data_IF_437740297331
#
_entry.id   IF_437740297331
#
_cell.length_a   1.000
_cell.length_b   1.000
_cell.length_c   1.000
_cell.angle_alpha   90.00
_cell.angle_beta   90.00
_cell.angle_gamma   90.00
#
_symmetry.space_group_name_H-M   'P 1'
#
loop_
_entity.id
_entity.type
_entity.pdbx_description
1 polymer ?
2 non-polymer ?
3 non-polymer ?
4 water ?
#
# COMPACT_ATOMS: atom_id res chain seq x y z
N UNK A 4 -7.24 27.36 -17.15
CA UNK A 4 -8.51 27.06 -16.42
C UNK A 4 -8.30 26.23 -15.15
N UNK A 5 -9.31 26.22 -14.28
CA UNK A 5 -9.30 25.35 -13.10
C UNK A 5 -9.68 23.92 -13.51
N UNK A 6 -9.54 22.98 -12.59
CA UNK A 6 -9.79 21.57 -12.88
C UNK A 6 -10.50 20.86 -11.73
N UNK A 7 -11.45 20.00 -12.09
CA UNK A 7 -12.08 19.06 -11.16
C UNK A 7 -12.20 17.71 -11.86
N UNK A 8 -12.36 16.65 -11.07
CA UNK A 8 -12.38 15.30 -11.61
C UNK A 8 -13.65 14.53 -11.25
N UNK A 9 -14.03 13.58 -12.10
CA UNK A 9 -15.11 12.63 -11.82
C UNK A 9 -14.58 11.19 -11.93
N UNK A 10 -14.69 10.43 -10.85
CA UNK A 10 -14.23 9.05 -10.86
C UNK A 10 -15.40 8.09 -10.76
N UNK A 11 -15.57 7.27 -11.79
CA UNK A 11 -16.62 6.26 -11.77
C UNK A 11 -16.09 5.10 -10.95
N UNK A 12 -16.85 4.72 -9.94
CA UNK A 12 -16.41 3.74 -8.97
C UNK A 12 -17.56 2.85 -8.50
N UNK A 13 -18.65 2.84 -9.27
CA UNK A 13 -19.88 2.16 -8.88
C UNK A 13 -19.95 0.68 -9.29
N UNK A 14 -19.10 0.28 -10.23
CA UNK A 14 -19.16 -1.06 -10.85
C UNK A 14 -19.08 -2.25 -9.90
N UNK A 15 -19.67 -3.35 -10.33
CA UNK A 15 -19.81 -4.57 -9.52
C UNK A 15 -18.50 -5.38 -9.43
N UNK A 16 -17.85 -5.57 -10.57
CA UNK A 16 -16.66 -6.41 -10.65
C UNK A 16 -16.95 -7.89 -10.44
N UNK A 17 -18.00 -8.38 -11.10
CA UNK A 17 -18.42 -9.78 -11.04
C UNK A 17 -17.28 -10.77 -11.28
N UNK A 18 -16.46 -10.49 -12.30
CA UNK A 18 -15.35 -11.39 -12.67
C UNK A 18 -14.21 -11.47 -11.65
N UNK A 19 -14.28 -10.65 -10.61
CA UNK A 19 -13.36 -10.72 -9.48
C UNK A 19 -13.74 -11.84 -8.51
N UNK A 20 -15.02 -12.26 -8.56
CA UNK A 20 -15.58 -13.27 -7.64
C UNK A 20 -15.32 -12.91 -6.18
N UNK A 21 -15.79 -11.73 -5.79
CA UNK A 21 -15.45 -11.13 -4.51
C UNK A 21 -16.66 -10.51 -3.81
N UNK A 22 -16.66 -10.58 -2.49
CA UNK A 22 -17.61 -9.82 -1.65
C UNK A 22 -17.15 -8.36 -1.48
N UNK A 23 -15.93 -8.07 -1.93
CA UNK A 23 -15.41 -6.72 -2.05
C UNK A 23 -15.79 -6.16 -3.41
N UNK A 24 -16.15 -4.86 -3.48
CA UNK A 24 -16.37 -4.28 -4.81
C UNK A 24 -15.05 -4.05 -5.57
N UNK A 25 -15.11 -4.23 -6.89
CA UNK A 25 -14.01 -4.05 -7.82
C UNK A 25 -12.95 -3.04 -7.34
N UNK A 26 -13.33 -1.77 -7.16
CA UNK A 26 -12.35 -0.69 -6.98
C UNK A 26 -11.63 -0.72 -5.64
N UNK A 27 -12.12 -1.51 -4.71
CA UNK A 27 -11.51 -1.64 -3.38
C UNK A 27 -10.38 -2.68 -3.37
N UNK A 28 -10.29 -3.49 -4.41
CA UNK A 28 -9.13 -4.39 -4.56
C UNK A 28 -7.84 -3.59 -4.67
N UNK A 29 -6.79 -4.10 -4.04
CA UNK A 29 -5.62 -3.29 -3.78
C UNK A 29 -4.52 -3.44 -4.80
N UNK A 30 -3.77 -2.37 -4.99
CA UNK A 30 -2.51 -2.40 -5.69
C UNK A 30 -1.53 -1.83 -4.67
N UNK A 31 -0.47 -2.57 -4.40
CA UNK A 31 0.54 -2.14 -3.40
C UNK A 31 -0.10 -1.76 -2.07
N UNK A 32 -1.10 -2.54 -1.65
CA UNK A 32 -1.66 -2.41 -0.32
C UNK A 32 -2.72 -1.34 -0.17
N UNK A 33 -3.05 -0.68 -1.26
CA UNK A 33 -4.11 0.31 -1.20
C UNK A 33 -5.10 0.16 -2.37
N UNK A 34 -6.40 0.44 -2.11
CA UNK A 34 -7.48 0.22 -3.07
C UNK A 34 -7.21 0.92 -4.39
N UNK A 35 -7.59 0.27 -5.49
CA UNK A 35 -7.44 0.84 -6.83
C UNK A 35 -7.90 2.29 -6.91
N UNK A 36 -9.08 2.56 -6.34
CA UNK A 36 -9.68 3.88 -6.45
C UNK A 36 -8.86 4.94 -5.72
N UNK A 37 -8.13 4.53 -4.69
CA UNK A 37 -7.33 5.47 -3.91
C UNK A 37 -6.16 6.04 -4.71
N UNK A 38 -5.52 5.18 -5.53
CA UNK A 38 -4.50 5.61 -6.50
C UNK A 38 -5.02 6.70 -7.45
N UNK A 39 -6.26 6.54 -7.90
CA UNK A 39 -6.88 7.44 -8.86
C UNK A 39 -7.20 8.79 -8.18
N UNK A 40 -7.71 8.71 -6.95
CA UNK A 40 -7.97 9.89 -6.15
C UNK A 40 -6.69 10.71 -5.96
N UNK A 41 -5.59 10.03 -5.59
CA UNK A 41 -4.31 10.70 -5.36
C UNK A 41 -3.79 11.38 -6.62
N UNK A 42 -3.87 10.67 -7.75
CA UNK A 42 -3.49 11.26 -9.05
C UNK A 42 -4.37 12.47 -9.38
N UNK A 43 -5.68 12.36 -9.17
CA UNK A 43 -6.59 13.47 -9.41
C UNK A 43 -6.20 14.70 -8.58
N UNK A 44 -5.82 14.48 -7.32
CA UNK A 44 -5.41 15.56 -6.43
C UNK A 44 -4.06 16.16 -6.83
N UNK A 45 -3.09 15.29 -7.14
CA UNK A 45 -1.77 15.73 -7.60
C UNK A 45 -1.87 16.51 -8.92
N UNK A 46 -2.84 16.13 -9.76
CA UNK A 46 -3.16 16.85 -10.98
C UNK A 46 -3.59 18.30 -10.70
N UNK A 47 -4.22 18.53 -9.55
CA UNK A 47 -4.60 19.87 -9.12
C UNK A 47 -6.09 20.08 -9.02
N UNK A 48 -6.85 18.98 -9.00
CA UNK A 48 -8.30 19.03 -8.93
C UNK A 48 -8.79 19.79 -7.70
N UNK A 49 -9.71 20.73 -7.90
CA UNK A 49 -10.35 21.40 -6.77
C UNK A 49 -11.38 20.47 -6.15
N UNK A 50 -12.24 19.91 -6.99
CA UNK A 50 -13.19 18.89 -6.56
C UNK A 50 -12.92 17.53 -7.17
N UNK A 51 -13.20 16.50 -6.39
CA UNK A 51 -13.18 15.11 -6.87
C UNK A 51 -14.56 14.49 -6.62
N UNK A 52 -15.27 14.18 -7.69
CA UNK A 52 -16.61 13.62 -7.59
C UNK A 52 -16.62 12.12 -7.74
N UNK A 53 -16.67 11.44 -6.60
CA UNK A 53 -16.69 9.98 -6.56
C UNK A 53 -18.10 9.44 -6.77
N UNK A 54 -18.32 8.84 -7.95
CA UNK A 54 -19.57 8.18 -8.27
C UNK A 54 -19.50 6.76 -7.74
N UNK A 55 -20.37 6.42 -6.80
CA UNK A 55 -20.33 5.08 -6.23
C UNK A 55 -21.72 4.42 -6.19
N UNK A 56 -21.73 3.10 -6.02
CA UNK A 56 -22.97 2.31 -6.04
C UNK A 56 -22.81 0.98 -5.32
N UNK A 57 -22.42 -0.05 -6.08
CA UNK A 57 -22.26 -1.42 -5.55
C UNK A 57 -21.25 -1.50 -4.41
N UNK A 58 -21.62 -2.24 -3.36
CA UNK A 58 -20.81 -2.35 -2.14
C UNK A 58 -20.57 -0.97 -1.56
N UNK A 59 -21.65 -0.19 -1.44
CA UNK A 59 -21.60 1.20 -0.97
C UNK A 59 -21.08 1.37 0.44
N UNK A 60 -21.60 0.58 1.36
CA UNK A 60 -21.16 0.63 2.76
C UNK A 60 -19.66 0.38 2.89
N UNK A 61 -19.15 -0.60 2.13
CA UNK A 61 -17.73 -0.95 2.16
C UNK A 61 -16.85 0.18 1.63
N UNK A 62 -17.32 0.83 0.57
CA UNK A 62 -16.67 2.03 0.03
C UNK A 62 -16.49 3.10 1.12
N UNK A 63 -17.60 3.43 1.78
CA UNK A 63 -17.62 4.49 2.77
C UNK A 63 -16.77 4.24 4.01
N UNK A 64 -16.70 2.97 4.44
CA UNK A 64 -15.81 2.61 5.55
C UNK A 64 -14.33 2.55 5.14
N UNK A 65 -14.06 2.03 3.94
CA UNK A 65 -12.70 1.87 3.45
C UNK A 65 -12.08 3.17 2.92
N UNK A 66 -12.92 4.14 2.56
CA UNK A 66 -12.43 5.41 2.01
C UNK A 66 -12.89 6.63 2.80
N UNK A 67 -13.21 6.42 4.07
CA UNK A 67 -13.74 7.47 4.95
C UNK A 67 -12.97 8.79 4.91
N UNK A 68 -11.64 8.72 5.00
CA UNK A 68 -10.77 9.91 5.00
C UNK A 68 -10.47 10.54 3.64
N UNK A 69 -11.04 10.01 2.57
CA UNK A 69 -10.76 10.52 1.23
C UNK A 69 -11.48 11.84 0.96
N UNK A 70 -10.71 12.84 0.51
CA UNK A 70 -11.22 14.20 0.29
C UNK A 70 -12.01 14.27 -1.02
N UNK A 71 -13.23 13.76 -0.98
CA UNK A 71 -14.02 13.57 -2.19
C UNK A 71 -15.46 13.99 -1.94
N UNK A 72 -16.18 14.24 -3.02
CA UNK A 72 -17.61 14.47 -2.98
C UNK A 72 -18.34 13.17 -3.36
N UNK A 73 -19.02 12.60 -2.38
CA UNK A 73 -19.70 11.30 -2.51
C UNK A 73 -21.00 11.39 -3.30
N UNK A 74 -21.00 10.82 -4.50
CA UNK A 74 -22.18 10.84 -5.36
C UNK A 74 -22.74 9.43 -5.55
N UNK A 75 -23.84 9.15 -4.86
CA UNK A 75 -24.47 7.83 -4.87
C UNK A 75 -25.29 7.60 -6.13
N UNK A 76 -25.08 6.44 -6.76
CA UNK A 76 -25.83 6.03 -7.93
C UNK A 76 -26.90 5.02 -7.53
N UNK A 77 -28.14 5.50 -7.47
CA UNK A 77 -29.29 4.66 -7.11
C UNK A 77 -29.67 3.74 -8.27
N UNK A 78 -30.05 4.33 -9.40
CA UNK A 78 -30.47 3.59 -10.58
C UNK A 78 -29.34 3.46 -11.58
N UNK A 79 -29.09 2.23 -12.03
CA UNK A 79 -28.00 1.93 -12.95
C UNK A 79 -28.41 2.21 -14.41
N UNK A 80 -28.21 3.45 -14.84
CA UNK A 80 -28.71 3.93 -16.13
C UNK A 80 -27.60 4.29 -17.13
N UNK A 81 -26.43 3.65 -16.98
CA UNK A 81 -25.31 3.90 -17.88
C UNK A 81 -24.43 5.05 -17.42
N UNK A 82 -23.22 5.09 -17.99
CA UNK A 82 -22.17 5.99 -17.53
C UNK A 82 -22.42 7.48 -17.75
N UNK A 83 -23.07 7.83 -18.86
CA UNK A 83 -23.45 9.22 -19.12
C UNK A 83 -24.41 9.76 -18.06
N UNK A 84 -25.31 8.89 -17.58
CA UNK A 84 -26.28 9.29 -16.57
C UNK A 84 -25.65 9.42 -15.19
N UNK A 85 -24.65 8.59 -14.94
CA UNK A 85 -23.88 8.63 -13.69
C UNK A 85 -23.12 9.95 -13.56
N UNK A 86 -22.37 10.32 -14.62
CA UNK A 86 -21.61 11.55 -14.62
C UNK A 86 -22.54 12.76 -14.54
N UNK A 87 -23.72 12.64 -15.14
CA UNK A 87 -24.74 13.68 -15.06
C UNK A 87 -25.16 13.97 -13.62
N UNK A 88 -25.10 12.97 -12.74
CA UNK A 88 -25.38 13.17 -11.31
C UNK A 88 -24.34 14.07 -10.64
N UNK A 89 -23.10 14.01 -11.12
CA UNK A 89 -22.04 14.92 -10.64
C UNK A 89 -22.05 16.27 -11.35
N UNK A 90 -22.77 16.35 -12.47
CA UNK A 90 -22.75 17.53 -13.33
C UNK A 90 -23.24 18.84 -12.69
N UNK A 91 -24.28 18.80 -11.82
CA UNK A 91 -24.72 20.05 -11.17
C UNK A 91 -23.64 20.74 -10.32
N UNK A 92 -22.56 20.03 -10.02
CA UNK A 92 -21.46 20.59 -9.25
C UNK A 92 -20.36 21.21 -10.12
N UNK A 93 -20.36 20.92 -11.42
CA UNK A 93 -19.36 21.46 -12.35
C UNK A 93 -19.48 22.97 -12.47
N UNK A 94 -18.35 23.66 -12.37
CA UNK A 94 -18.26 25.09 -12.70
C UNK A 94 -18.07 25.23 -14.20
N UNK A 95 -18.73 26.21 -14.80
CA UNK A 95 -18.71 26.41 -16.26
C UNK A 95 -17.29 26.57 -16.81
N UNK A 96 -16.46 27.32 -16.09
CA UNK A 96 -15.12 27.71 -16.55
C UNK A 96 -13.97 26.80 -16.12
N UNK A 97 -14.30 25.62 -15.60
CA UNK A 97 -13.27 24.66 -15.22
C UNK A 97 -13.29 23.45 -16.14
N UNK A 98 -12.12 22.87 -16.33
CA UNK A 98 -12.01 21.59 -17.01
C UNK A 98 -12.47 20.47 -16.08
N UNK A 99 -13.09 19.45 -16.66
CA UNK A 99 -13.56 18.27 -15.93
C UNK A 99 -12.92 17.04 -16.56
N UNK A 100 -12.10 16.33 -15.79
CA UNK A 100 -11.54 15.06 -16.28
C UNK A 100 -12.31 13.85 -15.74
N UNK A 101 -12.71 12.96 -16.64
CA UNK A 101 -13.44 11.75 -16.27
C UNK A 101 -12.46 10.59 -16.13
N UNK A 102 -12.47 9.94 -14.96
CA UNK A 102 -11.54 8.85 -14.68
C UNK A 102 -12.29 7.63 -14.15
N UNK A 103 -11.58 6.51 -14.03
CA UNK A 103 -12.18 5.26 -13.62
C UNK A 103 -11.42 4.63 -12.47
N UNK A 104 -12.12 4.38 -11.37
CA UNK A 104 -11.53 3.84 -10.16
C UNK A 104 -11.00 2.43 -10.29
N UNK A 105 -11.14 1.84 -11.48
CA UNK A 105 -10.60 0.52 -11.77
C UNK A 105 -9.44 0.55 -12.81
N UNK A 106 -9.01 1.76 -13.16
CA UNK A 106 -7.83 1.92 -13.98
C UNK A 106 -6.81 2.74 -13.19
N UNK A 107 -6.13 2.09 -12.23
CA UNK A 107 -5.38 2.76 -11.17
C UNK A 107 -4.04 3.41 -11.56
N UNK A 108 -3.49 3.03 -12.71
CA UNK A 108 -2.12 3.43 -13.09
C UNK A 108 -2.03 4.73 -13.88
N UNK A 109 -3.16 5.27 -14.31
CA UNK A 109 -3.19 6.53 -15.04
C UNK A 109 -2.28 7.58 -14.37
N UNK A 110 -1.38 8.19 -15.12
CA UNK A 110 -0.43 9.12 -14.50
C UNK A 110 -0.79 10.59 -14.63
N UNK A 111 -0.21 11.37 -13.74
CA UNK A 111 -0.29 12.83 -13.75
C UNK A 111 0.19 13.41 -15.08
N UNK A 112 1.32 12.91 -15.59
CA UNK A 112 1.95 13.44 -16.80
C UNK A 112 1.08 13.26 -18.04
N UNK A 113 0.50 12.07 -18.20
CA UNK A 113 -0.38 11.76 -19.31
C UNK A 113 -1.66 12.58 -19.26
N UNK A 114 -2.19 12.78 -18.06
CA UNK A 114 -3.40 13.58 -17.89
C UNK A 114 -3.14 15.05 -18.16
N UNK A 115 -1.93 15.52 -17.85
CA UNK A 115 -1.53 16.90 -18.12
C UNK A 115 -1.44 17.17 -19.63
N UNK A 116 -0.94 16.16 -20.35
CA UNK A 116 -0.85 16.18 -21.81
C UNK A 116 -2.24 16.20 -22.46
N UNK A 117 -3.19 15.47 -21.85
CA UNK A 117 -4.56 15.38 -22.35
C UNK A 117 -5.33 16.68 -22.16
N UNK A 118 -5.18 17.27 -20.98
CA UNK A 118 -5.84 18.53 -20.67
C UNK A 118 -5.36 19.62 -21.63
N UNK A 119 -4.04 19.73 -21.80
CA UNK A 119 -3.45 20.79 -22.60
C UNK A 119 -3.77 20.68 -24.08
N UNK A 120 -4.12 19.47 -24.52
CA UNK A 120 -4.51 19.24 -25.90
C UNK A 120 -6.00 19.46 -26.11
N UNK A 121 -6.73 19.71 -25.03
CA UNK A 121 -8.16 20.01 -25.15
C UNK A 121 -8.36 21.38 -25.78
N UNK A 122 -9.03 21.41 -26.95
CA UNK A 122 -9.39 22.67 -27.61
C UNK A 122 -10.55 23.36 -26.87
N UNK A 123 -10.55 24.69 -26.89
CA UNK A 123 -11.61 25.50 -26.27
C UNK A 123 -12.98 25.07 -26.80
N UNK A 124 -13.93 24.85 -25.88
CA UNK A 124 -15.27 24.30 -26.18
C UNK A 124 -15.28 22.90 -26.78
N UNK A 125 -14.10 22.28 -26.86
CA UNK A 125 -14.00 20.95 -27.42
C UNK A 125 -13.82 19.86 -26.39
N UNK A 126 -13.45 18.68 -26.89
CA UNK A 126 -13.22 17.52 -26.07
C UNK A 126 -11.81 17.03 -26.36
N UNK A 127 -11.14 16.53 -25.32
CA UNK A 127 -9.93 15.74 -25.51
C UNK A 127 -10.18 14.37 -24.92
N UNK A 128 -9.94 13.32 -25.69
CA UNK A 128 -10.08 11.97 -25.17
C UNK A 128 -8.80 11.16 -25.28
N UNK A 129 -8.59 10.25 -24.34
CA UNK A 129 -7.46 9.34 -24.41
C UNK A 129 -7.81 8.11 -25.23
N UNK A 130 -6.93 7.79 -26.15
CA UNK A 130 -7.07 6.61 -26.98
C UNK A 130 -5.77 5.82 -26.90
N UNK A 131 -5.80 4.57 -27.35
CA UNK A 131 -4.60 3.74 -27.35
C UNK A 131 -4.64 2.70 -28.47
N UNK A 132 -3.48 2.43 -29.07
CA UNK A 132 -3.34 1.42 -30.12
C UNK A 132 -3.10 0.02 -29.57
N UNK A 133 -3.86 -0.95 -30.08
CA UNK A 133 -3.72 -2.34 -29.69
C UNK A 133 -3.55 -3.27 -30.90
N UNK A 134 -2.64 -4.23 -30.78
CA UNK A 134 -2.50 -5.28 -31.80
C UNK A 134 -3.84 -5.99 -31.98
N UNK A 135 -4.47 -6.34 -30.85
CA UNK A 135 -5.76 -6.98 -30.84
C UNK A 135 -6.80 -6.11 -30.13
N UNK A 136 -7.54 -5.30 -30.91
CA UNK A 136 -8.51 -4.34 -30.38
C UNK A 136 -9.89 -4.96 -30.04
N UNK A 137 -9.94 -6.30 -30.05
CA UNK A 137 -11.19 -7.04 -29.87
C UNK A 137 -11.91 -6.71 -28.56
N UNK A 138 -13.18 -6.36 -28.68
CA UNK A 138 -14.06 -6.15 -27.54
C UNK A 138 -14.22 -4.69 -27.15
N UNK A 139 -13.24 -3.87 -27.54
CA UNK A 139 -13.23 -2.46 -27.15
C UNK A 139 -13.79 -1.54 -28.24
N UNK A 140 -14.21 -0.34 -27.82
CA UNK A 140 -14.78 0.65 -28.73
C UNK A 140 -13.75 1.24 -29.66
N UNK A 141 -14.00 1.13 -30.97
CA UNK A 141 -13.08 1.61 -32.02
C UNK A 141 -13.19 3.11 -32.24
N UNK A 142 -12.04 3.74 -32.44
CA UNK A 142 -11.95 5.17 -32.72
C UNK A 142 -12.12 5.43 -34.21
N UNK A 143 -13.15 6.21 -34.55
CA UNK A 143 -13.48 6.48 -35.95
C UNK A 143 -12.98 7.85 -36.36
N UNK A 144 -12.12 7.87 -37.37
CA UNK A 144 -11.53 9.10 -37.87
C UNK A 144 -11.95 9.40 -39.31
N UNK A 145 -12.44 10.61 -39.52
CA UNK A 145 -12.69 11.11 -40.87
C UNK A 145 -11.61 12.13 -41.25
N UNK A 146 -10.82 11.77 -42.26
CA UNK A 146 -9.72 12.60 -42.76
C UNK A 146 -8.84 13.15 -41.62
N UNK A 147 -8.40 12.26 -40.75
CA UNK A 147 -7.56 12.61 -39.60
C UNK A 147 -8.27 12.99 -38.32
N UNK A 148 -9.45 13.60 -38.43
CA UNK A 148 -10.20 14.10 -37.26
C UNK A 148 -11.19 13.08 -36.68
N UNK A 149 -11.29 13.08 -35.35
CA UNK A 149 -12.13 12.12 -34.62
C UNK A 149 -13.60 12.55 -34.64
N UNK A 150 -14.46 11.63 -35.10
CA UNK A 150 -15.89 11.92 -35.28
C UNK A 150 -16.83 11.06 -34.42
N UNK A 151 -16.50 9.78 -34.25
CA UNK A 151 -17.33 8.87 -33.47
C UNK A 151 -16.52 7.76 -32.79
N UNK A 152 -17.19 6.99 -31.93
CA UNK A 152 -16.64 5.76 -31.35
C UNK A 152 -17.65 4.64 -31.61
N UNK A 153 -17.17 3.50 -32.08
CA UNK A 153 -18.05 2.37 -32.39
C UNK A 153 -17.63 1.13 -31.60
N UNK A 154 -18.56 0.60 -30.81
CA UNK A 154 -18.34 -0.62 -30.02
C UNK A 154 -18.36 -1.86 -30.91
N UNK A 155 -17.79 -2.96 -30.42
CA UNK A 155 -17.70 -4.21 -31.16
C UNK A 155 -19.01 -4.62 -31.84
N UNK A 156 -20.10 -4.64 -31.06
CA UNK A 156 -21.40 -5.16 -31.52
C UNK A 156 -22.07 -4.37 -32.66
N UNK A 157 -21.47 -3.24 -33.01
CA UNK A 157 -22.01 -2.38 -34.08
C UNK A 157 -21.01 -2.21 -35.22
N UNK A 158 -19.78 -2.68 -34.99
CA UNK A 158 -18.68 -2.46 -35.93
C UNK A 158 -18.73 -3.38 -37.15
N UNK A 159 -18.69 -2.78 -38.33
CA UNK A 159 -18.62 -3.51 -39.60
C UNK A 159 -17.22 -4.10 -39.87
N UNK A 160 -17.11 -4.94 -40.89
CA UNK A 160 -15.86 -5.63 -41.25
C UNK A 160 -14.62 -4.74 -41.20
N UNK A 161 -14.73 -3.53 -41.77
CA UNK A 161 -13.62 -2.59 -41.86
C UNK A 161 -13.35 -1.88 -40.53
N UNK A 162 -14.42 -1.48 -39.86
CA UNK A 162 -14.32 -0.81 -38.56
C UNK A 162 -13.66 -1.72 -37.53
N UNK A 163 -14.00 -3.02 -37.59
CA UNK A 163 -13.37 -4.03 -36.75
C UNK A 163 -11.86 -4.13 -36.97
N UNK A 164 -11.38 -3.50 -38.04
CA UNK A 164 -9.95 -3.49 -38.37
C UNK A 164 -9.17 -2.34 -37.72
N UNK A 165 -9.89 -1.31 -37.27
CA UNK A 165 -9.27 -0.18 -36.55
C UNK A 165 -8.62 -0.63 -35.25
N UNK A 166 -7.34 -0.28 -35.09
CA UNK A 166 -6.57 -0.74 -33.94
C UNK A 166 -6.48 0.28 -32.79
N UNK A 167 -7.00 1.48 -33.04
CA UNK A 167 -7.09 2.52 -32.02
C UNK A 167 -8.42 2.42 -31.27
N UNK A 168 -8.34 2.35 -29.94
CA UNK A 168 -9.54 2.13 -29.11
C UNK A 168 -9.77 3.22 -28.05
N UNK A 169 -10.97 3.25 -27.49
CA UNK A 169 -11.37 4.24 -26.48
C UNK A 169 -11.02 3.81 -25.06
N UNK A 170 -10.28 4.66 -24.35
CA UNK A 170 -9.92 4.40 -22.96
C UNK A 170 -10.97 4.91 -21.97
N UNK A 171 -11.92 5.71 -22.46
CA UNK A 171 -12.98 6.25 -21.63
C UNK A 171 -12.58 7.54 -20.94
N UNK A 172 -11.28 7.83 -20.92
CA UNK A 172 -10.80 9.03 -20.24
C UNK A 172 -10.94 10.23 -21.17
N UNK A 173 -11.59 11.28 -20.64
CA UNK A 173 -11.85 12.47 -21.42
C UNK A 173 -11.87 13.76 -20.58
N UNK A 174 -11.54 14.88 -21.23
CA UNK A 174 -11.57 16.20 -20.62
C UNK A 174 -12.43 17.12 -21.46
N UNK A 175 -13.30 17.89 -20.79
CA UNK A 175 -14.02 19.00 -21.42
C UNK A 175 -14.39 20.00 -20.32
N UNK A 176 -14.76 21.21 -20.73
CA UNK A 176 -15.18 22.24 -19.77
C UNK A 176 -16.54 21.90 -19.18
N UNK A 177 -16.80 22.42 -17.97
CA UNK A 177 -18.04 22.15 -17.23
C UNK A 177 -19.33 22.39 -18.01
N UNK A 178 -19.50 23.61 -18.49
CA UNK A 178 -20.71 24.00 -19.26
C UNK A 178 -20.97 23.06 -20.45
N UNK A 179 -19.90 22.67 -21.15
CA UNK A 179 -20.01 21.75 -22.27
C UNK A 179 -20.55 20.39 -21.85
N UNK A 180 -20.02 19.85 -20.75
CA UNK A 180 -20.49 18.59 -20.18
C UNK A 180 -21.98 18.65 -19.88
N UNK A 181 -22.37 19.59 -19.02
CA UNK A 181 -23.79 19.82 -18.70
C UNK A 181 -24.64 19.85 -19.96
N UNK A 182 -24.14 20.55 -20.97
CA UNK A 182 -24.86 20.78 -22.21
C UNK A 182 -25.01 19.50 -23.02
N UNK A 183 -23.90 18.78 -23.22
CA UNK A 183 -23.92 17.58 -24.04
C UNK A 183 -24.56 16.39 -23.33
N UNK A 184 -24.33 16.28 -22.03
CA UNK A 184 -24.92 15.21 -21.22
C UNK A 184 -26.45 15.21 -21.31
N UNK A 185 -27.05 16.39 -21.13
CA UNK A 185 -28.50 16.54 -21.21
C UNK A 185 -29.06 16.03 -22.54
N UNK A 186 -28.28 16.20 -23.61
CA UNK A 186 -28.71 15.83 -24.96
C UNK A 186 -28.46 14.36 -25.33
N UNK A 187 -27.96 13.57 -24.37
CA UNK A 187 -27.74 12.14 -24.58
C UNK A 187 -29.03 11.37 -24.37
N UNK A 188 -29.45 10.64 -25.40
CA UNK A 188 -30.66 9.81 -25.33
C UNK A 188 -30.33 8.35 -25.03
N UNK A 189 -31.34 7.59 -24.64
CA UNK A 189 -31.17 6.17 -24.30
C UNK A 189 -31.98 5.22 -25.19
N UNK A 190 -32.06 5.57 -26.47
CA UNK A 190 -32.78 4.77 -27.46
C UNK A 190 -31.94 3.57 -27.90
N UNK A 191 -31.81 2.61 -26.98
CA UNK A 191 -31.03 1.40 -27.22
C UNK A 191 -31.64 0.20 -26.50
N UNK A 192 -31.19 -1.00 -26.89
CA UNK A 192 -31.70 -2.25 -26.35
C UNK A 192 -31.50 -2.40 -24.84
N UNK A 193 -30.36 -1.91 -24.34
CA UNK A 193 -30.06 -1.93 -22.90
C UNK A 193 -30.68 -0.75 -22.15
N UNK A 194 -31.19 0.22 -22.91
CA UNK A 194 -31.93 1.37 -22.38
C UNK A 194 -31.13 2.24 -21.43
N UNK A 195 -29.89 2.54 -21.81
CA UNK A 195 -29.00 3.36 -20.96
C UNK A 195 -28.20 4.41 -21.73
N UNK A 196 -27.84 5.48 -21.02
CA UNK A 196 -27.17 6.63 -21.61
C UNK A 196 -25.67 6.38 -21.65
N UNK A 197 -25.10 6.33 -22.86
CA UNK A 197 -23.67 6.05 -23.04
C UNK A 197 -22.85 7.33 -23.13
N UNK A 198 -21.76 7.38 -22.36
CA UNK A 198 -20.89 8.54 -22.31
C UNK A 198 -20.24 8.85 -23.67
N UNK A 199 -20.04 7.81 -24.47
CA UNK A 199 -19.40 7.92 -25.79
C UNK A 199 -20.16 8.79 -26.80
N UNK A 200 -21.47 8.95 -26.61
CA UNK A 200 -22.30 9.76 -27.49
C UNK A 200 -21.83 11.22 -27.56
N UNK A 201 -21.12 11.65 -26.52
CA UNK A 201 -20.59 13.02 -26.42
C UNK A 201 -19.63 13.41 -27.56
N UNK A 202 -18.98 12.42 -28.16
CA UNK A 202 -18.10 12.65 -29.31
C UNK A 202 -18.91 13.13 -30.52
N UNK A 203 -20.01 12.42 -30.81
CA UNK A 203 -20.91 12.77 -31.91
C UNK A 203 -21.61 14.10 -31.67
N UNK A 204 -22.02 14.35 -30.42
CA UNK A 204 -22.70 15.59 -30.05
C UNK A 204 -21.80 16.82 -30.16
N UNK A 205 -20.51 16.63 -29.88
CA UNK A 205 -19.53 17.69 -30.05
C UNK A 205 -19.29 17.99 -31.53
N UNK A 206 -19.18 16.93 -32.32
CA UNK A 206 -18.96 17.04 -33.76
C UNK A 206 -20.16 17.68 -34.46
N UNK A 207 -21.36 17.34 -34.00
CA UNK A 207 -22.60 17.89 -34.55
C UNK A 207 -22.80 19.35 -34.14
N UNK A 208 -22.15 19.73 -33.03
CA UNK A 208 -22.08 21.14 -32.60
C UNK A 208 -20.92 21.87 -33.28
N UNK A 209 -20.25 21.17 -34.20
CA UNK A 209 -19.04 21.64 -34.86
C UNK A 209 -17.97 22.08 -33.86
N UNK A 210 -17.71 21.22 -32.88
CA UNK A 210 -16.63 21.39 -31.92
C UNK A 210 -15.58 20.32 -32.17
N UNK A 211 -14.32 20.69 -31.95
CA UNK A 211 -13.19 19.81 -32.18
C UNK A 211 -13.12 18.67 -31.17
N UNK A 212 -12.82 17.48 -31.67
CA UNK A 212 -12.59 16.33 -30.81
C UNK A 212 -11.16 15.82 -31.05
N UNK A 213 -10.27 16.22 -30.16
CA UNK A 213 -8.87 15.82 -30.28
C UNK A 213 -8.63 14.55 -29.46
N UNK A 214 -8.03 13.55 -30.10
CA UNK A 214 -7.59 12.36 -29.40
C UNK A 214 -6.12 12.50 -29.02
N UNK A 215 -5.80 12.05 -27.82
CA UNK A 215 -4.41 11.91 -27.41
C UNK A 215 -4.15 10.43 -27.23
N UNK A 216 -3.17 9.92 -27.97
CA UNK A 216 -2.81 8.51 -27.87
C UNK A 216 -1.88 8.35 -26.66
N UNK A 217 -2.09 7.29 -25.88
CA UNK A 217 -1.21 6.99 -24.75
C UNK A 217 -0.13 6.02 -25.21
N UNK A 218 1.11 6.32 -24.84
CA UNK A 218 2.25 5.48 -25.25
C UNK A 218 2.29 4.20 -24.43
N UNK A 219 1.97 4.33 -23.14
CA UNK A 219 2.00 3.20 -22.21
C UNK A 219 0.60 2.61 -22.02
N UNK A 220 0.41 1.41 -22.58
CA UNK A 220 -0.87 0.70 -22.55
C UNK A 220 -1.36 0.40 -21.14
N UNK A 221 -0.46 0.00 -20.25
CA UNK A 221 -0.80 -0.40 -18.89
C UNK A 221 -1.40 0.74 -18.08
N UNK A 222 -1.03 1.96 -18.45
CA UNK A 222 -1.47 3.15 -17.76
C UNK A 222 -2.98 3.34 -17.84
N UNK A 223 -3.57 2.93 -18.95
CA UNK A 223 -5.01 3.06 -19.15
C UNK A 223 -5.72 1.72 -19.01
N UNK A 224 -4.97 0.71 -18.58
CA UNK A 224 -5.50 -0.65 -18.45
C UNK A 224 -6.32 -0.80 -17.17
N UNK A 225 -7.52 -1.36 -17.30
CA UNK A 225 -8.36 -1.67 -16.14
C UNK A 225 -8.30 -3.13 -15.69
N UNK A 226 -8.40 -3.35 -14.38
CA UNK A 226 -8.41 -4.70 -13.83
C UNK A 226 -9.83 -5.22 -13.64
N UNK A 227 -10.23 -6.18 -14.47
CA UNK A 227 -11.58 -6.74 -14.44
C UNK A 227 -11.62 -8.07 -13.69
N UNK A 228 -10.45 -8.67 -13.51
CA UNK A 228 -10.30 -9.92 -12.77
C UNK A 228 -8.92 -9.92 -12.11
N UNK A 229 -8.63 -10.95 -11.32
CA UNK A 229 -7.42 -10.96 -10.52
C UNK A 229 -6.14 -11.27 -11.30
N UNK A 230 -6.25 -12.00 -12.40
CA UNK A 230 -5.12 -12.12 -13.33
C UNK A 230 -4.66 -10.73 -13.79
N UNK A 231 -5.62 -9.89 -14.21
CA UNK A 231 -5.32 -8.56 -14.70
C UNK A 231 -4.81 -7.66 -13.56
N UNK A 232 -5.37 -7.84 -12.36
CA UNK A 232 -4.91 -7.13 -11.19
C UNK A 232 -3.43 -7.44 -10.90
N UNK A 233 -3.08 -8.72 -10.99
CA UNK A 233 -1.71 -9.16 -10.77
C UNK A 233 -0.75 -8.57 -11.80
N UNK A 234 -1.19 -8.51 -13.05
CA UNK A 234 -0.37 -7.87 -14.08
C UNK A 234 -0.12 -6.40 -13.73
N UNK A 235 -1.17 -5.73 -13.25
CA UNK A 235 -1.06 -4.32 -12.85
C UNK A 235 -0.16 -4.12 -11.64
N UNK A 236 -0.22 -5.07 -10.71
CA UNK A 236 0.59 -5.03 -9.50
C UNK A 236 2.06 -5.12 -9.88
N UNK A 237 2.38 -6.02 -10.80
CA UNK A 237 3.77 -6.23 -11.17
C UNK A 237 4.33 -5.02 -11.90
N UNK A 238 3.55 -4.45 -12.82
CA UNK A 238 3.94 -3.22 -13.47
C UNK A 238 4.22 -2.13 -12.42
N UNK A 239 3.26 -1.94 -11.51
CA UNK A 239 3.37 -0.89 -10.50
C UNK A 239 4.58 -1.09 -9.56
N UNK A 240 4.85 -2.33 -9.20
CA UNK A 240 6.01 -2.62 -8.36
C UNK A 240 7.32 -2.35 -9.12
N UNK A 241 7.38 -2.71 -10.38
CA UNK A 241 8.57 -2.46 -11.19
C UNK A 241 8.82 -0.95 -11.34
N UNK A 242 7.76 -0.18 -11.47
CA UNK A 242 7.86 1.28 -11.55
C UNK A 242 8.41 1.86 -10.24
N UNK A 243 7.92 1.36 -9.10
CA UNK A 243 8.39 1.77 -7.79
C UNK A 243 9.86 1.40 -7.53
N UNK A 244 10.24 0.20 -7.95
CA UNK A 244 11.60 -0.31 -7.75
C UNK A 244 12.63 0.44 -8.59
N UNK A 245 12.23 0.82 -9.81
CA UNK A 245 13.10 1.57 -10.70
C UNK A 245 13.43 2.92 -10.10
N UNK A 246 12.42 3.59 -9.57
CA UNK A 246 12.61 4.90 -8.97
C UNK A 246 13.65 4.81 -7.86
N UNK A 247 13.46 3.85 -6.96
CA UNK A 247 14.32 3.71 -5.79
C UNK A 247 15.75 3.39 -6.19
N UNK A 248 15.89 2.57 -7.23
CA UNK A 248 17.21 2.21 -7.76
C UNK A 248 17.96 3.42 -8.30
N UNK A 249 17.27 4.25 -9.09
CA UNK A 249 17.87 5.48 -9.64
C UNK A 249 18.13 6.52 -8.56
N UNK A 250 17.41 6.42 -7.44
CA UNK A 250 17.68 7.29 -6.29
C UNK A 250 18.88 6.84 -5.45
N UNK A 251 19.37 5.64 -5.71
CA UNK A 251 20.57 5.15 -5.03
C UNK A 251 20.37 3.97 -4.09
N UNK A 252 19.15 3.43 -4.03
CA UNK A 252 18.88 2.26 -3.21
C UNK A 252 19.30 1.02 -4.00
N UNK A 253 20.14 0.17 -3.41
CA UNK A 253 20.49 -1.09 -4.09
C UNK A 253 19.47 -2.18 -3.77
N UNK A 254 18.66 -2.48 -4.77
CA UNK A 254 17.73 -3.59 -4.70
C UNK A 254 18.31 -4.70 -5.56
N UNK A 255 18.78 -5.76 -4.92
CA UNK A 255 19.50 -6.84 -5.62
C UNK A 255 18.69 -7.42 -6.77
N UNK A 256 17.37 -7.43 -6.62
CA UNK A 256 16.47 -7.88 -7.69
C UNK A 256 15.14 -7.15 -7.59
N UNK A 257 14.94 -6.10 -8.41
CA UNK A 257 13.67 -5.36 -8.41
C UNK A 257 12.46 -6.25 -8.67
N UNK A 258 12.63 -7.34 -9.42
CA UNK A 258 11.54 -8.30 -9.66
C UNK A 258 11.16 -9.13 -8.43
N UNK A 259 11.95 -9.03 -7.37
CA UNK A 259 11.61 -9.67 -6.09
C UNK A 259 11.65 -8.66 -4.97
N UNK A 260 10.99 -7.53 -5.22
CA UNK A 260 10.88 -6.48 -4.24
C UNK A 260 9.44 -6.01 -4.21
N UNK A 261 8.93 -5.74 -3.01
CA UNK A 261 7.57 -5.26 -2.85
C UNK A 261 7.48 -4.07 -1.89
N UNK A 262 7.00 -2.96 -2.42
CA UNK A 262 6.72 -1.78 -1.62
C UNK A 262 5.21 -1.53 -1.60
N UNK A 263 4.61 -1.69 -0.43
CA UNK A 263 3.19 -1.46 -0.22
C UNK A 263 3.02 -0.33 0.80
N UNK A 264 3.45 0.86 0.43
CA UNK A 264 3.36 2.02 1.30
C UNK A 264 4.33 3.09 0.84
N UNK A 265 5.00 3.73 1.79
CA UNK A 265 5.95 4.80 1.46
C UNK A 265 7.31 4.49 2.07
N UNK A 266 8.38 4.71 1.32
CA UNK A 266 9.72 4.47 1.85
C UNK A 266 10.58 5.73 1.84
N UNK A 267 11.18 6.02 2.98
CA UNK A 267 12.13 7.09 3.13
C UNK A 267 13.49 6.47 3.37
N UNK A 268 14.48 6.88 2.61
CA UNK A 268 15.78 6.21 2.64
C UNK A 268 16.93 7.21 2.69
N UNK A 269 18.05 6.78 3.27
CA UNK A 269 19.32 7.51 3.17
C UNK A 269 20.17 6.91 2.06
N UNK A 270 21.48 7.17 2.09
CA UNK A 270 22.37 6.64 1.06
C UNK A 270 23.00 5.29 1.42
N UNK A 271 23.47 4.58 0.40
CA UNK A 271 24.09 3.26 0.53
C UNK A 271 23.22 2.23 1.27
N UNK A 272 21.91 2.32 1.04
CA UNK A 272 20.96 1.33 1.55
C UNK A 272 20.94 0.12 0.62
N UNK A 273 21.07 -1.06 1.20
CA UNK A 273 21.10 -2.31 0.46
C UNK A 273 19.93 -3.17 0.87
N UNK A 274 19.17 -3.65 -0.12
CA UNK A 274 17.99 -4.47 0.12
C UNK A 274 18.08 -5.78 -0.65
N UNK A 275 18.20 -6.89 0.06
CA UNK A 275 18.37 -8.18 -0.59
C UNK A 275 17.03 -8.69 -1.15
N UNK A 276 17.08 -9.83 -1.82
CA UNK A 276 15.93 -10.34 -2.57
C UNK A 276 14.82 -10.76 -1.63
N UNK A 277 13.57 -10.58 -2.06
CA UNK A 277 12.38 -10.99 -1.28
C UNK A 277 12.18 -10.24 0.02
N UNK A 278 12.12 -8.93 -0.08
CA UNK A 278 11.85 -8.08 1.06
C UNK A 278 10.54 -7.35 0.76
N UNK A 279 9.72 -7.21 1.80
CA UNK A 279 8.43 -6.54 1.67
C UNK A 279 8.44 -5.35 2.62
N UNK A 280 8.14 -4.19 2.06
CA UNK A 280 8.08 -2.94 2.81
C UNK A 280 6.62 -2.45 2.83
N UNK A 281 6.05 -2.30 4.02
CA UNK A 281 4.64 -1.90 4.18
C UNK A 281 4.47 -0.73 5.11
N UNK A 282 3.47 0.11 4.82
CA UNK A 282 3.15 1.27 5.65
C UNK A 282 4.20 2.34 5.46
N UNK A 283 4.52 3.06 6.53
CA UNK A 283 5.54 4.07 6.51
C UNK A 283 6.86 3.53 7.07
N UNK A 284 7.86 3.42 6.21
CA UNK A 284 9.16 2.91 6.62
C UNK A 284 10.25 3.93 6.34
N UNK A 285 11.04 4.20 7.37
CA UNK A 285 12.15 5.14 7.26
C UNK A 285 13.46 4.39 7.49
N UNK A 286 14.39 4.52 6.54
CA UNK A 286 15.70 3.88 6.63
C UNK A 286 16.81 4.92 6.56
N UNK A 287 17.69 4.92 7.56
CA UNK A 287 18.83 5.83 7.55
C UNK A 287 19.91 5.36 6.60
N UNK A 288 21.06 6.03 6.62
CA UNK A 288 22.17 5.66 5.77
C UNK A 288 22.73 4.27 6.08
N UNK A 289 23.19 3.58 5.03
CA UNK A 289 23.93 2.31 5.14
C UNK A 289 23.21 1.19 5.90
N UNK A 290 21.88 1.17 5.80
CA UNK A 290 21.10 0.10 6.38
C UNK A 290 21.13 -1.11 5.43
N UNK A 291 21.41 -2.30 5.98
CA UNK A 291 21.44 -3.54 5.21
C UNK A 291 20.27 -4.44 5.58
N UNK A 292 19.45 -4.77 4.60
CA UNK A 292 18.29 -5.65 4.81
C UNK A 292 18.46 -6.95 4.03
N UNK A 293 18.56 -8.05 4.76
CA UNK A 293 18.76 -9.36 4.19
C UNK A 293 17.48 -9.98 3.66
N UNK A 294 17.61 -11.15 3.07
CA UNK A 294 16.54 -11.81 2.35
C UNK A 294 15.37 -12.17 3.25
N UNK A 295 14.17 -12.07 2.71
CA UNK A 295 12.98 -12.52 3.43
C UNK A 295 12.56 -11.70 4.65
N UNK A 296 13.01 -10.45 4.74
CA UNK A 296 12.55 -9.59 5.84
C UNK A 296 11.24 -8.88 5.50
N UNK A 297 10.45 -8.60 6.52
CA UNK A 297 9.21 -7.85 6.36
C UNK A 297 9.23 -6.68 7.32
N UNK A 298 9.19 -5.47 6.78
CA UNK A 298 9.22 -4.25 7.60
C UNK A 298 7.93 -3.45 7.42
N UNK A 299 7.17 -3.31 8.51
CA UNK A 299 5.89 -2.61 8.45
C UNK A 299 5.77 -1.54 9.53
N UNK A 300 5.76 -0.29 9.07
CA UNK A 300 5.70 0.88 9.95
C UNK A 300 6.85 0.94 10.92
N UNK A 301 8.07 1.07 10.40
CA UNK A 301 9.27 1.03 11.24
C UNK A 301 10.22 2.17 10.93
N UNK A 302 11.05 2.53 11.91
CA UNK A 302 12.09 3.54 11.74
C UNK A 302 13.45 2.90 12.07
N UNK A 303 14.33 2.84 11.08
CA UNK A 303 15.64 2.21 11.23
C UNK A 303 16.78 3.24 11.14
N UNK A 304 17.52 3.40 12.22
CA UNK A 304 18.64 4.35 12.23
C UNK A 304 19.78 3.94 11.32
N UNK A 305 20.80 4.79 11.22
CA UNK A 305 21.98 4.52 10.39
C UNK A 305 22.73 3.25 10.78
N UNK A 306 23.28 2.56 9.79
CA UNK A 306 24.22 1.47 10.02
C UNK A 306 23.63 0.26 10.73
N UNK A 307 22.30 0.13 10.70
CA UNK A 307 21.65 -1.05 11.23
C UNK A 307 21.70 -2.14 10.17
N UNK A 308 22.10 -3.34 10.57
CA UNK A 308 21.98 -4.50 9.70
C UNK A 308 20.85 -5.37 10.19
N UNK A 309 19.92 -5.68 9.28
CA UNK A 309 18.84 -6.59 9.59
C UNK A 309 19.08 -7.91 8.85
N UNK A 310 19.39 -8.94 9.61
CA UNK A 310 19.71 -10.25 9.03
C UNK A 310 18.43 -10.97 8.59
N UNK A 311 18.56 -11.96 7.68
CA UNK A 311 17.46 -12.63 7.00
C UNK A 311 16.30 -13.10 7.90
N UNK A 312 15.13 -13.17 7.28
CA UNK A 312 13.90 -13.68 7.92
C UNK A 312 13.60 -13.05 9.27
N UNK A 313 13.66 -11.72 9.28
CA UNK A 313 13.22 -10.93 10.40
C UNK A 313 11.94 -10.20 10.02
N UNK A 314 11.02 -10.12 10.97
CA UNK A 314 9.72 -9.51 10.75
C UNK A 314 9.55 -8.41 11.80
N UNK A 315 9.36 -7.18 11.33
CA UNK A 315 9.25 -5.99 12.21
C UNK A 315 7.97 -5.23 11.92
N UNK A 316 7.24 -4.88 12.98
CA UNK A 316 6.05 -4.03 12.87
C UNK A 316 5.96 -2.97 13.97
N UNK A 317 5.57 -1.76 13.59
CA UNK A 317 5.46 -0.60 14.49
C UNK A 317 6.60 -0.52 15.50
N UNK A 318 7.83 -0.55 14.99
CA UNK A 318 9.01 -0.62 15.84
C UNK A 318 10.02 0.46 15.52
N UNK A 319 10.88 0.77 16.49
CA UNK A 319 11.94 1.75 16.34
C UNK A 319 13.30 1.11 16.65
N UNK A 320 14.27 1.31 15.75
CA UNK A 320 15.60 0.72 15.90
C UNK A 320 16.70 1.79 15.78
N UNK A 321 17.48 1.95 16.85
CA UNK A 321 18.55 2.95 16.89
C UNK A 321 19.75 2.59 16.03
N UNK A 322 20.63 3.55 15.81
CA UNK A 322 21.77 3.36 14.90
C UNK A 322 22.72 2.25 15.37
N UNK A 323 23.36 1.59 14.41
CA UNK A 323 24.35 0.53 14.69
C UNK A 323 23.80 -0.73 15.39
N UNK A 324 22.48 -0.81 15.56
CA UNK A 324 21.85 -2.00 16.15
C UNK A 324 21.93 -3.21 15.21
N UNK A 325 21.89 -4.40 15.79
CA UNK A 325 21.93 -5.64 15.00
C UNK A 325 20.70 -6.48 15.28
N UNK A 326 19.94 -6.77 14.22
CA UNK A 326 18.70 -7.56 14.31
C UNK A 326 18.84 -8.79 13.44
N UNK A 327 18.39 -9.95 13.96
CA UNK A 327 18.23 -11.15 13.14
C UNK A 327 19.43 -12.06 13.12
N UNK A 328 19.32 -13.22 12.44
CA UNK A 328 18.17 -13.68 11.64
C UNK A 328 17.06 -14.24 12.49
N UNK A 329 15.87 -14.41 11.91
CA UNK A 329 14.70 -14.97 12.61
C UNK A 329 14.26 -14.20 13.86
N UNK A 330 14.29 -12.88 13.79
CA UNK A 330 13.87 -12.03 14.89
C UNK A 330 12.47 -11.48 14.66
N UNK A 331 11.71 -11.33 15.74
CA UNK A 331 10.37 -10.79 15.66
C UNK A 331 10.22 -9.50 16.50
N UNK A 332 10.00 -8.37 15.81
CA UNK A 332 9.68 -7.12 16.51
C UNK A 332 8.21 -6.80 16.32
N UNK A 333 7.49 -6.83 17.43
CA UNK A 333 6.04 -6.59 17.44
C UNK A 333 5.77 -5.14 17.84
N UNK A 334 4.55 -4.64 17.59
CA UNK A 334 4.29 -3.21 17.83
C UNK A 334 4.78 -2.75 19.21
N UNK A 335 5.39 -1.57 19.24
CA UNK A 335 5.90 -1.01 20.49
C UNK A 335 7.31 -1.41 20.84
N UNK A 336 8.03 -2.07 19.94
CA UNK A 336 9.42 -2.42 20.23
C UNK A 336 10.33 -1.24 19.92
N UNK A 337 11.05 -0.76 20.93
CA UNK A 337 12.03 0.29 20.71
C UNK A 337 13.40 -0.22 21.10
N UNK A 338 14.30 -0.25 20.12
CA UNK A 338 15.68 -0.65 20.36
C UNK A 338 16.58 0.55 20.25
N UNK A 339 17.31 0.83 21.33
CA UNK A 339 18.29 1.91 21.33
C UNK A 339 19.51 1.53 20.48
N UNK A 340 20.40 2.50 20.27
CA UNK A 340 21.63 2.28 19.51
C UNK A 340 22.43 1.07 20.00
N UNK A 341 23.11 0.42 19.08
CA UNK A 341 24.08 -0.65 19.40
C UNK A 341 23.53 -1.86 20.16
N UNK A 342 22.21 -2.10 20.05
CA UNK A 342 21.58 -3.24 20.70
C UNK A 342 21.69 -4.47 19.80
N UNK A 343 21.57 -5.66 20.38
CA UNK A 343 21.63 -6.89 19.61
C UNK A 343 20.39 -7.72 19.85
N UNK A 344 19.70 -8.08 18.77
CA UNK A 344 18.52 -8.98 18.82
C UNK A 344 18.75 -10.18 17.90
N UNK A 345 18.81 -11.38 18.48
CA UNK A 345 19.20 -12.58 17.72
C UNK A 345 18.09 -13.53 17.34
N UNK A 346 18.46 -14.76 16.98
CA UNK A 346 17.50 -15.71 16.44
C UNK A 346 16.46 -16.19 17.43
N UNK A 347 15.21 -16.21 16.96
CA UNK A 347 14.09 -16.80 17.69
C UNK A 347 13.88 -15.99 18.94
N UNK A 348 13.89 -14.67 18.75
CA UNK A 348 13.67 -13.73 19.81
C UNK A 348 12.43 -12.91 19.44
N UNK A 349 11.51 -12.78 20.38
CA UNK A 349 10.28 -12.01 20.18
C UNK A 349 10.27 -10.82 21.15
N UNK A 350 10.07 -9.63 20.62
CA UNK A 350 10.02 -8.44 21.44
C UNK A 350 8.73 -7.69 21.17
N UNK A 351 7.95 -7.52 22.24
CA UNK A 351 6.66 -6.84 22.18
C UNK A 351 6.55 -5.71 23.20
N UNK A 352 6.15 -4.54 22.72
CA UNK A 352 5.89 -3.36 23.54
C UNK A 352 6.94 -3.20 24.64
N UNK A 353 8.17 -3.00 24.23
CA UNK A 353 9.30 -3.01 25.17
C UNK A 353 10.35 -2.02 24.69
N UNK A 354 11.05 -1.40 25.62
CA UNK A 354 12.21 -0.58 25.27
C UNK A 354 13.47 -1.31 25.70
N UNK A 355 14.43 -1.38 24.81
CA UNK A 355 15.70 -2.04 25.09
C UNK A 355 16.82 -1.01 24.96
N UNK A 356 17.52 -0.77 26.05
CA UNK A 356 18.50 0.33 26.11
C UNK A 356 19.82 0.03 25.41
N UNK A 357 20.62 1.08 25.22
CA UNK A 357 21.87 1.06 24.47
C UNK A 357 22.80 -0.10 24.82
N UNK A 358 23.27 -0.80 23.79
CA UNK A 358 24.26 -1.86 23.98
C UNK A 358 23.74 -3.14 24.62
N UNK A 359 22.44 -3.20 24.90
CA UNK A 359 21.88 -4.41 25.48
C UNK A 359 21.79 -5.50 24.44
N UNK A 360 21.95 -6.75 24.87
CA UNK A 360 21.84 -7.87 23.94
C UNK A 360 20.77 -8.90 24.31
N UNK A 361 19.91 -9.21 23.34
CA UNK A 361 18.87 -10.25 23.46
C UNK A 361 19.03 -11.26 22.31
N UNK A 362 19.91 -12.23 22.48
CA UNK A 362 20.43 -13.01 21.35
C UNK A 362 19.80 -14.36 20.99
N UNK A 363 19.09 -15.01 21.90
CA UNK A 363 18.46 -16.30 21.56
C UNK A 363 17.24 -16.72 22.37
N UNK A 364 16.26 -17.26 21.64
CA UNK A 364 15.17 -18.04 22.24
C UNK A 364 14.50 -17.34 23.43
N UNK A 365 14.04 -16.12 23.20
CA UNK A 365 13.60 -15.26 24.28
C UNK A 365 12.33 -14.48 23.92
N UNK A 366 11.48 -14.28 24.92
CA UNK A 366 10.32 -13.41 24.76
C UNK A 366 10.39 -12.26 25.76
N UNK A 367 10.37 -11.05 25.24
CA UNK A 367 10.27 -9.85 26.09
C UNK A 367 9.01 -9.08 25.72
N UNK A 368 8.08 -9.01 26.66
CA UNK A 368 6.87 -8.22 26.49
C UNK A 368 6.67 -7.25 27.64
N UNK A 369 6.05 -6.11 27.33
CA UNK A 369 5.72 -5.07 28.31
C UNK A 369 6.88 -4.80 29.25
N UNK A 370 8.04 -4.55 28.69
CA UNK A 370 9.23 -4.44 29.52
C UNK A 370 10.03 -3.20 29.22
N UNK A 371 10.80 -2.78 30.22
CA UNK A 371 11.75 -1.71 30.06
C UNK A 371 13.10 -2.23 30.51
N UNK A 372 14.04 -2.31 29.56
CA UNK A 372 15.37 -2.83 29.83
C UNK A 372 16.38 -1.70 29.62
N UNK A 373 17.27 -1.51 30.60
CA UNK A 373 18.27 -0.44 30.53
C UNK A 373 19.41 -0.73 29.57
N UNK A 374 20.49 0.04 29.73
CA UNK A 374 21.68 -0.11 28.88
C UNK A 374 22.64 -1.21 29.34
N UNK A 375 23.38 -1.77 28.39
CA UNK A 375 24.40 -2.79 28.63
C UNK A 375 23.97 -4.05 29.39
N UNK A 376 22.70 -4.40 29.22
CA UNK A 376 22.20 -5.61 29.82
C UNK A 376 22.51 -6.83 28.98
N UNK A 377 22.63 -7.97 29.67
CA UNK A 377 22.82 -9.24 29.03
C UNK A 377 21.61 -10.12 29.35
N UNK A 378 20.72 -10.27 28.38
CA UNK A 378 19.52 -11.08 28.53
C UNK A 378 19.80 -12.44 27.94
N UNK A 379 19.86 -13.46 28.81
CA UNK A 379 20.27 -14.79 28.38
C UNK A 379 19.28 -15.48 27.47
N UNK A 380 19.73 -16.57 26.85
CA UNK A 380 18.89 -17.47 26.07
C UNK A 380 17.79 -18.03 26.95
N UNK A 381 16.61 -18.25 26.37
CA UNK A 381 15.51 -18.88 27.10
C UNK A 381 14.86 -18.02 28.17
N UNK A 382 15.24 -16.74 28.27
CA UNK A 382 14.62 -15.82 29.22
C UNK A 382 13.21 -15.48 28.76
N UNK A 383 12.25 -15.48 29.69
CA UNK A 383 10.86 -15.18 29.35
C UNK A 383 10.24 -14.23 30.36
N UNK A 384 9.60 -13.17 29.85
CA UNK A 384 8.77 -12.31 30.70
C UNK A 384 7.36 -12.88 30.71
N UNK A 385 6.81 -13.10 31.91
CA UNK A 385 5.41 -13.56 32.00
C UNK A 385 4.59 -12.90 33.11
N UNK A 386 3.35 -13.37 33.24
CA UNK A 386 2.37 -12.85 34.17
C UNK A 386 1.76 -13.95 35.01
N UNK A 387 1.16 -13.56 36.12
CA UNK A 387 0.30 -14.46 36.86
C UNK A 387 -0.99 -14.62 36.06
N UNK A 388 -1.70 -15.72 36.30
CA UNK A 388 -3.01 -15.89 35.72
C UNK A 388 -3.98 -14.93 36.42
N UNK A 389 -4.12 -13.73 35.87
CA UNK A 389 -4.89 -12.67 36.50
C UNK A 389 -5.69 -11.84 35.52
N UNK A 390 -5.94 -10.57 35.88
CA UNK A 390 -6.74 -9.66 35.04
C UNK A 390 -5.97 -9.05 33.85
N UNK A 391 -5.09 -8.07 34.10
CA UNK A 391 -4.33 -7.41 33.03
C UNK A 391 -2.84 -7.77 32.97
N UNK A 392 -2.17 -7.26 31.95
CA UNK A 392 -0.76 -7.53 31.67
C UNK A 392 0.20 -6.50 32.31
N UNK A 393 0.95 -6.92 33.32
CA UNK A 393 1.88 -6.01 34.01
C UNK A 393 3.30 -5.95 33.42
N UNK A 394 4.07 -4.99 33.91
CA UNK A 394 5.34 -4.62 33.30
C UNK A 394 6.54 -5.15 34.05
N UNK A 395 7.64 -5.37 33.33
CA UNK A 395 8.90 -5.80 33.90
C UNK A 395 9.92 -4.68 33.72
N UNK A 396 10.51 -4.22 34.82
CA UNK A 396 11.49 -3.14 34.75
C UNK A 396 12.92 -3.62 35.07
N UNK A 397 13.81 -3.53 34.09
CA UNK A 397 15.23 -3.91 34.27
C UNK A 397 16.12 -2.68 34.09
N UNK A 398 17.06 -2.48 35.01
CA UNK A 398 17.94 -1.30 34.98
C UNK A 398 19.12 -1.46 34.04
N UNK A 399 20.20 -0.73 34.31
CA UNK A 399 21.40 -0.80 33.49
C UNK A 399 22.34 -1.91 34.00
N UNK A 400 23.13 -2.46 33.07
CA UNK A 400 24.20 -3.40 33.43
C UNK A 400 23.70 -4.65 34.17
N UNK A 401 22.51 -5.11 33.85
CA UNK A 401 21.98 -6.30 34.49
C UNK A 401 22.32 -7.56 33.70
N UNK A 402 22.78 -8.59 34.42
CA UNK A 402 22.96 -9.92 33.84
C UNK A 402 21.78 -10.82 34.20
N UNK A 403 21.03 -11.27 33.19
CA UNK A 403 19.93 -12.22 33.38
C UNK A 403 20.28 -13.57 32.77
N UNK A 404 20.54 -14.54 33.64
CA UNK A 404 21.00 -15.85 33.19
C UNK A 404 19.98 -16.63 32.39
N UNK A 405 20.48 -17.53 31.54
CA UNK A 405 19.68 -18.41 30.69
C UNK A 405 18.44 -19.00 31.34
N UNK A 406 17.37 -19.10 30.54
CA UNK A 406 16.16 -19.82 30.96
C UNK A 406 15.61 -19.34 32.30
N UNK A 407 15.65 -18.02 32.49
CA UNK A 407 15.10 -17.37 33.67
C UNK A 407 13.72 -16.82 33.36
N UNK A 408 12.78 -17.00 34.28
CA UNK A 408 11.44 -16.46 34.07
C UNK A 408 11.28 -15.22 34.92
N UNK A 409 10.91 -14.12 34.28
CA UNK A 409 10.68 -12.88 34.99
C UNK A 409 9.19 -12.68 35.10
N UNK A 410 8.68 -12.78 36.32
CA UNK A 410 7.24 -12.72 36.55
C UNK A 410 6.84 -11.29 36.93
N UNK A 411 6.17 -10.61 36.01
CA UNK A 411 5.70 -9.25 36.23
C UNK A 411 4.50 -9.20 37.21
N UNK A 412 4.32 -8.07 37.94
CA UNK A 412 5.20 -6.91 37.99
C UNK A 412 6.43 -7.16 38.83
N UNK A 413 7.60 -6.82 38.31
CA UNK A 413 8.85 -7.00 39.04
C UNK A 413 9.89 -5.96 38.57
N UNK A 414 10.79 -5.60 39.47
CA UNK A 414 11.86 -4.65 39.16
C UNK A 414 13.22 -5.28 39.43
N UNK A 415 14.13 -5.11 38.47
CA UNK A 415 15.52 -5.55 38.65
C UNK A 415 16.44 -4.35 38.49
N UNK A 416 17.03 -3.93 39.60
CA UNK A 416 17.83 -2.70 39.66
C UNK A 416 19.22 -2.83 39.01
N UNK A 417 19.86 -1.67 38.79
CA UNK A 417 21.20 -1.58 38.20
C UNK A 417 22.18 -2.59 38.78
N UNK A 418 22.95 -3.24 37.90
CA UNK A 418 24.06 -4.08 38.33
C UNK A 418 23.72 -5.42 38.95
N UNK A 419 22.43 -5.77 38.97
CA UNK A 419 22.01 -7.06 39.51
C UNK A 419 22.44 -8.22 38.61
N UNK A 420 22.68 -9.37 39.24
CA UNK A 420 23.08 -10.58 38.55
C UNK A 420 22.08 -11.66 38.89
N UNK A 421 21.53 -12.31 37.86
CA UNK A 421 20.54 -13.35 38.07
C UNK A 421 21.02 -14.64 37.43
N UNK A 422 21.17 -15.66 38.26
CA UNK A 422 21.70 -16.95 37.82
C UNK A 422 20.73 -17.71 36.93
N UNK A 423 21.29 -18.60 36.11
CA UNK A 423 20.49 -19.42 35.19
C UNK A 423 19.38 -20.19 35.89
N UNK A 424 18.22 -20.30 35.24
CA UNK A 424 17.16 -21.22 35.70
C UNK A 424 16.34 -20.68 36.84
N UNK A 425 16.31 -19.35 36.95
CA UNK A 425 15.73 -18.69 38.11
C UNK A 425 14.29 -18.28 37.82
N UNK A 426 13.48 -18.20 38.86
CA UNK A 426 12.15 -17.63 38.73
C UNK A 426 12.10 -16.39 39.58
N UNK A 427 12.05 -15.23 38.91
CA UNK A 427 12.09 -13.94 39.60
C UNK A 427 10.69 -13.42 39.79
N UNK A 428 10.26 -13.38 41.05
CA UNK A 428 8.95 -12.86 41.42
C UNK A 428 9.05 -11.63 42.32
N UNK A 429 10.13 -11.54 43.11
CA UNK A 429 10.37 -10.41 44.00
C UNK A 429 11.35 -9.45 43.36
N UNK A 430 11.19 -8.16 43.63
CA UNK A 430 12.11 -7.16 43.14
C UNK A 430 13.55 -7.51 43.50
N UNK A 431 14.46 -7.24 42.56
CA UNK A 431 15.87 -7.49 42.76
C UNK A 431 16.57 -6.15 42.92
N UNK A 432 17.25 -5.98 44.05
CA UNK A 432 17.95 -4.74 44.38
C UNK A 432 19.30 -4.57 43.68
N UNK A 433 19.86 -3.38 43.84
CA UNK A 433 21.08 -2.97 43.15
C UNK A 433 22.28 -3.78 43.60
N UNK A 434 23.02 -4.31 42.63
CA UNK A 434 24.17 -5.17 42.88
C UNK A 434 23.84 -6.43 43.71
N UNK A 435 22.59 -6.90 43.55
CA UNK A 435 22.17 -8.14 44.20
C UNK A 435 22.34 -9.33 43.26
N UNK A 436 22.93 -10.38 43.80
CA UNK A 436 23.14 -11.63 43.08
C UNK A 436 22.09 -12.65 43.51
N UNK A 437 21.30 -13.13 42.55
CA UNK A 437 20.26 -14.12 42.81
C UNK A 437 20.59 -15.45 42.15
N UNK A 438 20.83 -16.47 42.97
CA UNK A 438 21.15 -17.81 42.48
C UNK A 438 20.06 -18.76 42.93
N UNK A 439 19.67 -19.68 42.05
CA UNK A 439 18.73 -20.73 42.44
C UNK A 439 19.53 -21.85 43.08
N UNK A 440 19.06 -22.30 44.24
CA UNK A 440 19.65 -23.43 44.93
C UNK A 440 18.98 -24.68 44.41
N UNK A 441 19.72 -25.53 43.72
CA UNK A 441 19.10 -26.75 43.18
C UNK A 441 19.23 -27.93 44.11
N UNK A 442 18.21 -28.78 44.08
CA UNK A 442 18.24 -30.04 44.77
C UNK A 442 18.26 -31.12 43.69
N UNK A 443 19.21 -32.04 43.79
CA UNK A 443 19.37 -33.08 42.78
C UNK A 443 19.61 -34.43 43.42
N UNK A 444 19.00 -35.47 42.84
CA UNK A 444 19.40 -36.85 43.10
C UNK A 444 20.43 -37.27 42.06
N UNK A 445 21.49 -37.93 42.51
CA UNK A 445 22.46 -38.52 41.61
C UNK A 445 22.46 -40.03 41.80
N UNK A 446 22.21 -40.76 40.71
CA UNK A 446 22.11 -42.21 40.76
C UNK A 446 23.22 -42.83 39.89
N UNK A 447 24.12 -43.57 40.53
CA UNK A 447 25.28 -44.14 39.84
C UNK A 447 24.93 -45.50 39.23
N UNK A 448 25.59 -45.84 38.13
CA UNK A 448 25.39 -47.14 37.50
C UNK A 448 24.02 -47.31 36.88
N UNK A 449 23.39 -46.19 36.52
CA UNK A 449 22.17 -46.22 35.73
C UNK A 449 22.54 -46.46 34.27
N UNK A 450 22.18 -47.61 33.75
CA UNK A 450 22.53 -47.95 32.37
C UNK A 450 21.35 -47.71 31.44
N UNK A 451 21.62 -46.95 30.37
CA UNK A 451 20.61 -46.69 29.35
C UNK A 451 20.47 -47.92 28.45
N UNK A 452 19.27 -48.10 27.85
CA UNK A 452 19.04 -49.13 26.83
C UNK A 452 20.22 -49.28 25.83
N UNK A 453 20.71 -50.51 25.68
CA UNK A 453 21.84 -50.80 24.79
C UNK A 453 21.36 -51.33 23.43
N UNK A 454 20.92 -50.57 22.56
#
# INVERSE_FOLDING_TARGET
MTKKALSAVILAAGKGTRMYSDLPKVLHTIAGKPMVKHVIDTAHQLGSENIHLIYGHGGDLMRTHLANEQVNWVLQTEQLGTAHAVQQAAPFFKDNENIVVLYGDAPLITKETLEKLIEAKPENGIALLTVNLDNPTGYGRIIRENGNVVAIVEQKDANAEQLNIKEVNTGVMVSDGASFKKWLARVGNNNAQGEYYLTDLIALANQDNCQVVAVQATDVMEVEGANNRLQLAALERYFQNKQASKLLLEGVMIYDPARFDLRGTLEHGKDVEIDVNVIIEGNVKLGDRVKIGTGCVLKNVVIGNDVEIKPYSVLEDSIVGEKAAIGPFSRLRPGAELAAETHVGNFVEIKKSTVGKGSKVNHLTYVGDSEIGSNCNIGAGVITCNYDGANKFKTIIGDDVFVGSDTQLVAPVKVANGATIGAGTTITRDVGENELVITRVAQRHIQGWQRPIKKK
#
